data_IF_877229772869
#
_entry.id   IF_877229772869
#
_cell.length_a   1.000
_cell.length_b   1.000
_cell.length_c   1.000
_cell.angle_alpha   90.00
_cell.angle_beta   90.00
_cell.angle_gamma   90.00
#
_symmetry.space_group_name_H-M   'P 1'
#
loop_
_entity.id
_entity.type
_entity.pdbx_description
1 polymer ?
#
# COMPACT_ATOMS: atom_id res chain seq x y z
N UNK A 1 -11.37 16.92 -0.69
CA UNK A 1 -10.14 16.34 -0.08
C UNK A 1 -9.22 17.49 -0.39
N UNK A 2 -8.42 17.86 0.38
CA UNK A 2 -6.83 18.10 0.18
C UNK A 2 -5.97 17.25 0.04
N UNK A 3 -4.90 16.94 -1.26
CA UNK A 3 -4.26 16.12 -1.85
C UNK A 3 -3.07 16.41 -1.02
N UNK A 4 -2.83 15.98 0.37
CA UNK A 4 -1.36 16.46 1.34
C UNK A 4 -0.41 15.77 0.49
N UNK A 5 0.50 16.44 0.41
CA UNK A 5 1.90 16.01 -0.30
C UNK A 5 2.62 15.01 0.28
N UNK A 6 3.27 14.01 -0.14
CA UNK A 6 4.10 12.69 0.73
C UNK A 6 4.82 12.79 1.90
N UNK A 7 5.47 14.31 1.79
CA UNK A 7 6.56 15.14 2.53
C UNK A 7 5.63 15.53 3.48
N UNK A 8 4.47 16.16 3.94
CA UNK A 8 3.67 16.40 4.74
C UNK A 8 2.76 15.56 5.82
N UNK A 9 2.66 14.66 4.77
CA UNK A 9 2.14 13.05 5.52
C UNK A 9 2.85 12.75 6.35
N UNK A 10 4.35 12.25 5.99
CA UNK A 10 5.43 12.20 6.84
C UNK A 10 5.98 12.77 8.09
N UNK A 11 5.81 14.56 7.84
CA UNK A 11 5.98 15.43 9.25
C UNK A 11 4.93 15.41 9.64
N UNK A 12 3.69 14.85 9.82
CA UNK A 12 2.74 14.65 10.80
C UNK A 12 2.68 13.72 11.04
N UNK A 13 2.74 12.14 10.83
CA UNK A 13 3.08 11.39 11.37
C UNK A 13 4.42 11.25 12.03
N UNK A 14 5.42 11.72 11.96
CA UNK A 14 6.53 11.90 12.52
C UNK A 14 6.90 13.19 13.82
N UNK A 15 5.85 14.08 14.01
CA UNK A 15 6.10 14.80 14.80
C UNK A 15 5.76 14.79 16.55
N UNK A 16 5.12 13.75 16.35
CA UNK A 16 4.86 12.50 17.76
C UNK A 16 5.72 11.62 17.84
N UNK A 17 6.50 11.24 17.68
CA UNK A 17 7.80 10.78 17.98
C UNK A 17 8.98 11.80 18.20
N UNK A 18 9.09 13.01 17.60
CA UNK A 18 9.83 14.10 18.06
C UNK A 18 9.56 14.58 19.10
N UNK A 19 8.46 14.31 19.98
CA UNK A 19 7.99 14.97 21.00
C UNK A 19 8.78 14.56 22.34
N UNK A 20 9.22 13.32 21.69
CA UNK A 20 9.78 12.24 22.75
C UNK A 20 11.19 12.39 23.27
N UNK A 21 11.84 13.08 22.30
CA UNK A 21 12.97 13.84 22.65
C UNK A 21 13.32 14.73 23.65
N UNK A 22 12.48 16.18 23.79
CA UNK A 22 12.84 16.89 24.78
C UNK A 22 11.90 16.33 25.75
N UNK A 23 10.78 15.71 25.92
CA UNK A 23 10.42 14.37 27.12
C UNK A 23 11.80 14.33 27.93
N UNK A 24 12.47 13.52 26.94
CA UNK A 24 13.90 12.37 27.72
C UNK A 24 14.65 13.40 27.84
N UNK A 25 15.00 14.46 27.77
CA UNK A 25 15.85 15.74 28.05
C UNK A 25 15.41 16.46 29.17
N UNK A 26 13.97 16.66 29.48
CA UNK A 26 13.77 17.19 30.62
C UNK A 26 13.63 16.03 31.89
N UNK A 27 13.24 14.75 31.75
CA UNK A 27 13.48 13.76 32.56
C UNK A 27 14.65 13.52 33.07
N UNK A 28 16.22 13.63 31.88
CA UNK A 28 17.49 13.24 32.33
C UNK A 28 17.69 14.61 33.29
N UNK A 29 17.25 15.92 32.87
CA UNK A 29 17.41 16.95 33.67
C UNK A 29 16.85 17.32 35.37
N UNK A 30 15.91 16.52 35.53
CA UNK A 30 15.21 16.31 36.69
C UNK A 30 16.14 15.28 37.87
N UNK A 31 16.09 13.91 36.55
CA UNK A 31 16.33 12.91 37.72
C UNK A 31 17.63 12.04 37.38
N UNK A 32 18.61 12.26 36.68
CA UNK A 32 19.94 12.12 36.15
C UNK A 32 20.48 13.66 36.00
N UNK A 33 21.22 14.37 36.74
CA UNK A 33 21.45 15.51 36.10
C UNK A 33 22.96 15.18 35.44
N UNK A 34 24.15 14.33 35.86
CA UNK A 34 24.49 14.32 35.55
C UNK A 34 25.20 13.49 34.38
N UNK A 35 24.11 12.94 33.81
CA UNK A 35 23.99 12.61 32.44
C UNK A 35 23.24 13.03 31.25
N UNK A 36 23.03 14.53 31.62
CA UNK A 36 22.13 15.57 30.85
C UNK A 36 22.65 16.08 29.45
N UNK A 37 24.07 16.27 29.66
CA UNK A 37 24.95 16.68 28.47
C UNK A 37 24.98 15.44 27.53
N UNK A 38 25.42 14.42 27.64
CA UNK A 38 25.27 12.89 27.44
C UNK A 38 24.00 12.73 27.02
N UNK A 39 22.43 12.77 27.58
CA UNK A 39 21.79 12.22 26.90
C UNK A 39 21.30 13.09 25.86
N UNK A 40 21.38 14.86 25.99
CA UNK A 40 20.97 15.68 24.70
C UNK A 40 21.61 15.07 23.47
N UNK A 41 23.12 14.71 24.00
CA UNK A 41 23.67 14.44 22.29
C UNK A 41 23.12 13.10 21.81
N UNK A 42 22.79 12.19 23.05
CA UNK A 42 22.76 11.31 22.28
C UNK A 42 21.61 11.10 21.64
N UNK A 43 20.41 11.87 22.60
CA UNK A 43 19.04 12.00 22.03
C UNK A 43 18.54 12.58 20.57
N UNK A 44 19.65 13.97 20.28
CA UNK A 44 19.29 14.41 18.92
C UNK A 44 19.76 13.46 17.87
N UNK A 45 20.97 12.23 18.03
CA UNK A 45 21.94 11.84 16.92
C UNK A 45 20.51 10.76 17.05
N UNK A 46 20.21 10.40 17.54
CA UNK A 46 19.14 8.85 17.60
C UNK A 46 18.27 9.56 17.09
N UNK A 47 17.90 10.89 17.28
CA UNK A 47 16.34 11.17 16.44
C UNK A 47 16.70 11.62 15.01
N UNK A 48 18.09 12.09 14.74
CA UNK A 48 18.39 12.28 13.58
C UNK A 48 18.25 10.97 12.44
N UNK A 49 19.10 9.89 13.26
CA UNK A 49 19.17 8.63 12.42
C UNK A 49 17.66 8.31 12.49
N UNK A 50 17.17 7.88 13.08
CA UNK A 50 15.63 7.20 13.23
C UNK A 50 14.65 8.25 12.06
N UNK A 51 14.66 9.54 12.18
CA UNK A 51 13.94 10.20 10.86
C UNK A 51 14.72 9.73 10.00
N UNK A 52 16.13 9.60 9.46
CA UNK A 52 16.79 9.02 7.99
C UNK A 52 15.81 7.92 8.12
N UNK A 53 16.06 6.86 8.96
CA UNK A 53 15.36 5.30 8.50
C UNK A 53 14.23 5.78 8.41
N UNK A 54 13.46 5.84 9.22
CA UNK A 54 11.38 6.25 9.14
C UNK A 54 11.55 6.78 7.34
N UNK A 55 12.27 7.82 7.12
CA UNK A 55 11.82 8.40 6.22
C UNK A 55 12.62 7.44 5.59
N UNK A 56 13.46 6.46 5.14
CA UNK A 56 13.95 5.26 4.24
C UNK A 56 12.65 4.00 3.71
N UNK A 57 12.24 3.87 5.03
CA UNK A 57 10.58 2.65 5.14
C UNK A 57 9.58 3.28 4.73
N UNK A 58 9.08 4.52 5.25
CA UNK A 58 7.86 5.00 5.36
C UNK A 58 7.55 5.88 3.84
N UNK A 59 8.75 6.53 3.18
CA UNK A 59 8.39 7.38 1.95
C UNK A 59 7.84 6.87 1.20
N UNK A 60 8.02 5.70 0.72
CA UNK A 60 7.53 5.00 -0.43
C UNK A 60 5.95 4.70 -0.18
N UNK A 61 6.08 4.02 1.14
CA UNK A 61 4.44 4.07 1.93
C UNK A 61 3.48 5.33 1.62
N UNK A 62 3.85 6.35 1.51
CA UNK A 62 3.41 7.71 1.72
C UNK A 62 3.04 8.24 0.63
N UNK A 63 3.69 7.83 -0.60
CA UNK A 63 3.90 8.24 -2.29
C UNK A 63 2.57 7.70 -2.45
N UNK A 64 1.81 7.36 -2.11
CA UNK A 64 0.19 6.74 -2.42
C UNK A 64 -0.25 7.00 -3.78
N UNK A 65 -0.10 5.92 -4.78
CA UNK A 65 -0.51 5.70 -6.01
C UNK A 65 -0.20 4.53 -6.51
N UNK A 66 0.50 4.02 -6.06
CA UNK A 66 0.38 2.14 -6.99
C UNK A 66 1.74 1.40 -6.04
N UNK A 67 1.01 1.06 -4.42
CA UNK A 67 1.35 -0.37 -3.83
C UNK A 67 0.71 -1.04 -4.90
N UNK A 68 1.76 -2.07 -5.49
CA UNK A 68 1.13 -3.38 -6.06
C UNK A 68 0.41 -3.87 -5.40
N UNK A 69 -1.15 -3.96 -5.38
CA UNK A 69 -1.98 -4.03 -5.24
C UNK A 69 -2.53 -5.37 -5.82
N UNK A 70 -1.78 -6.74 -6.43
CA UNK A 70 -1.69 -7.39 -6.89
C UNK A 70 -1.70 -6.93 -8.53
N UNK A 71 -0.43 -7.11 -9.32
CA UNK A 71 -0.41 -7.15 -10.58
C UNK A 71 -0.73 -8.38 -10.91
N UNK A 72 -2.42 -8.14 -10.86
CA UNK A 72 -2.67 -9.17 -11.74
C UNK A 72 -3.38 -9.28 -13.26
N UNK A 73 -2.77 -8.34 -13.56
CA UNK A 73 -2.83 -8.06 -15.07
C UNK A 73 -2.04 -8.86 -15.87
N UNK A 74 -2.51 -9.55 -16.65
CA UNK A 74 -2.38 -10.25 -17.61
C UNK A 74 -2.29 -12.10 -17.32
N UNK A 75 -2.53 -12.05 -15.59
CA UNK A 75 -2.87 -13.58 -15.58
C UNK A 75 -4.19 -14.76 -15.83
N UNK A 76 -3.89 -15.72 -16.17
CA UNK A 76 -5.10 -15.91 -17.46
C UNK A 76 -5.44 -16.79 -15.99
N UNK A 77 -7.04 -16.71 -15.76
CA UNK A 77 -8.28 -17.23 -14.51
C UNK A 77 -9.19 -18.51 -15.74
N UNK A 78 -10.12 -18.47 -14.74
CA UNK A 78 -11.34 -19.18 -15.50
C UNK A 78 -12.30 -18.76 -14.52
N UNK A 79 -13.42 -18.69 -15.42
CA UNK A 79 -14.84 -17.87 -14.82
C UNK A 79 -15.48 -19.04 -14.23
N UNK A 80 -16.11 -18.85 -13.18
CA UNK A 80 -16.58 -19.85 -12.20
C UNK A 80 -18.37 -19.73 -12.31
N UNK A 81 -18.34 -18.14 -12.19
CA UNK A 81 -20.30 -17.71 -12.43
C UNK A 81 -19.80 -17.27 -14.13
N UNK A 82 -20.79 -17.12 -14.50
CA UNK A 82 -21.34 -16.06 -15.79
C UNK A 82 -21.29 -14.57 -15.54
N UNK A 83 -20.05 -14.19 -16.14
CA UNK A 83 -19.75 -13.05 -16.09
C UNK A 83 -20.61 -12.03 -17.29
N UNK A 84 -21.29 -10.63 -16.31
CA UNK A 84 -21.75 -9.49 -16.75
C UNK A 84 -21.05 -8.21 -16.89
N UNK A 85 -21.71 -7.71 -17.22
CA UNK A 85 -20.96 -6.06 -17.11
C UNK A 85 -20.77 -5.76 -15.32
N UNK A 86 -21.88 -6.21 -15.04
CA UNK A 86 -22.32 -5.88 -13.52
C UNK A 86 -21.39 -6.28 -12.51
N UNK A 87 -21.30 -8.27 -12.49
CA UNK A 87 -21.19 -9.19 -11.66
C UNK A 87 -20.46 -10.66 -12.02
N UNK A 88 -20.20 -10.78 -11.37
CA UNK A 88 -19.44 -12.40 -11.85
C UNK A 88 -18.29 -12.91 -10.92
N UNK A 89 -18.12 -14.17 -11.32
CA UNK A 89 -17.11 -14.33 -10.45
C UNK A 89 -15.52 -15.32 -11.24
N UNK A 90 -14.52 -15.05 -11.16
CA UNK A 90 -13.10 -15.88 -11.81
C UNK A 90 -12.51 -16.35 -10.74
N UNK A 91 -11.51 -17.88 -10.62
CA UNK A 91 -10.72 -18.23 -10.04
C UNK A 91 -9.39 -18.05 -10.38
N UNK A 92 -8.68 -16.98 -9.81
CA UNK A 92 -7.34 -16.83 -9.93
C UNK A 92 -6.17 -17.54 -8.66
N UNK A 93 -5.83 -18.56 -9.27
CA UNK A 93 -4.96 -19.60 -8.32
C UNK A 93 -6.26 -20.66 -7.76
N UNK A 94 -5.85 -20.46 -6.29
CA UNK A 94 -6.51 -20.37 -5.27
C UNK A 94 -7.89 -19.59 -4.54
N UNK A 95 -7.88 -18.62 -5.00
CA UNK A 95 -8.78 -17.65 -4.52
C UNK A 95 -10.13 -17.43 -5.66
N UNK A 96 -10.66 -16.72 -5.26
CA UNK A 96 -12.00 -16.77 -5.89
C UNK A 96 -11.93 -15.17 -6.04
N UNK A 97 -12.43 -13.97 -6.62
CA UNK A 97 -12.62 -12.70 -7.33
C UNK A 97 -13.62 -12.33 -8.14
N UNK A 98 -14.44 -11.74 -7.49
CA UNK A 98 -15.44 -10.73 -8.02
C UNK A 98 -14.64 -10.02 -9.51
N UNK A 99 -15.41 -10.12 -10.77
CA UNK A 99 -15.38 -10.43 -12.21
C UNK A 99 -16.38 -9.41 -12.90
N UNK A 100 -15.98 -8.17 -13.67
CA UNK A 100 -16.92 -8.32 -14.72
C UNK A 100 -16.17 -7.99 -15.82
N UNK A 101 -16.93 -7.87 -17.48
CA UNK A 101 -16.81 -7.59 -18.74
C UNK A 101 -17.28 -6.49 -19.35
N UNK A 102 -16.05 -5.86 -19.95
CA UNK A 102 -17.05 -4.41 -21.02
C UNK A 102 -17.37 -4.91 -22.11
N UNK A 103 -16.67 -6.04 -22.47
CA UNK A 103 -17.15 -6.65 -23.92
C UNK A 103 -18.34 -7.27 -24.07
N UNK A 104 -18.69 -7.95 -23.42
CA UNK A 104 -20.61 -8.81 -23.51
C UNK A 104 -20.36 -9.93 -21.68
N UNK A 105 -21.43 -10.64 -22.34
CA UNK A 105 -21.79 -11.61 -20.89
C UNK A 105 -20.56 -12.95 -21.41
N UNK A 106 -19.57 -13.80 -20.91
CA UNK A 106 -19.00 -14.73 -19.92
C UNK A 106 -19.44 -16.06 -20.01
N UNK A 107 -19.39 -16.67 -20.47
CA UNK A 107 -20.18 -17.61 -19.95
C UNK A 107 -19.15 -18.52 -18.98
N UNK A 108 -19.81 -19.17 -17.70
CA UNK A 108 -19.30 -19.97 -16.46
C UNK A 108 -18.12 -21.43 -17.33
N UNK A 109 -17.18 -20.79 -17.01
CA UNK A 109 -15.89 -22.72 -17.47
C UNK A 109 -14.73 -22.01 -18.40
N UNK A 110 -15.23 -20.29 -19.03
CA UNK A 110 -14.39 -20.12 -20.36
C UNK A 110 -12.84 -19.48 -19.20
N UNK A 111 -11.62 -19.71 -20.31
CA UNK A 111 -11.02 -18.77 -19.86
C UNK A 111 -10.49 -17.58 -20.33
N UNK A 112 -10.26 -16.51 -19.38
CA UNK A 112 -10.18 -15.10 -19.43
C UNK A 112 -8.96 -14.60 -18.91
N UNK A 113 -8.38 -13.66 -19.56
CA UNK A 113 -7.10 -12.57 -19.17
C UNK A 113 -8.02 -11.30 -17.99
N UNK A 114 -6.89 -11.38 -16.91
CA UNK A 114 -6.91 -9.54 -16.35
C UNK A 114 -6.85 -8.29 -16.94
N UNK A 115 -7.47 -7.44 -17.40
CA UNK A 115 -6.99 -6.65 -18.32
C UNK A 115 -6.76 -5.39 -17.00
N UNK A 116 -7.39 -5.61 -16.28
CA UNK A 116 -7.10 -4.83 -14.76
C UNK A 116 -8.45 -4.86 -13.75
N UNK A 117 -8.17 -3.94 -12.87
CA UNK A 117 -8.64 -4.08 -11.14
C UNK A 117 -9.41 -2.67 -11.15
N UNK A 118 -10.40 -2.41 -10.98
CA UNK A 118 -11.09 -1.69 -10.20
C UNK A 118 -11.73 -2.06 -8.79
N UNK A 119 -10.92 -0.79 -7.91
CA UNK A 119 -11.49 -1.72 -6.51
C UNK A 119 -11.02 -3.37 -6.35
N UNK A 120 -11.87 -3.88 -5.72
CA UNK A 120 -12.36 -5.22 -5.26
C UNK A 120 -12.56 -5.68 -6.69
N UNK A 121 -12.86 -5.72 -7.87
CA UNK A 121 -12.87 -6.14 -8.83
C UNK A 121 -12.43 -6.13 -10.42
N UNK A 122 -12.38 -7.40 -10.65
CA UNK A 122 -11.56 -7.74 -11.39
C UNK A 122 -12.36 -7.53 -13.39
N UNK A 123 -11.44 -7.05 -14.16
CA UNK A 123 -11.79 -6.24 -15.56
C UNK A 123 -11.18 -7.91 -16.16
N UNK A 124 -12.04 -7.86 -16.69
CA UNK A 124 -11.81 -9.48 -17.41
C UNK A 124 -12.53 -9.42 -18.97
N UNK A 125 -11.49 -10.25 -19.94
CA UNK A 125 -11.41 -10.14 -21.19
C UNK A 125 -11.77 -11.66 -21.54
N UNK A 126 -12.24 -12.56 -22.57
CA UNK A 126 -12.02 -13.69 -23.18
C UNK A 126 -10.55 -14.30 -23.57
N UNK A 127 -10.43 -15.29 -23.03
CA UNK A 127 -8.59 -15.20 -23.71
C UNK A 127 -8.72 -15.87 -25.06
N UNK A 128 -8.77 -15.16 -26.45
CA UNK A 128 -8.57 -15.75 -27.62
C UNK A 128 -7.61 -16.00 -28.14
N UNK A 129 -7.23 -16.84 -28.16
CA UNK A 129 -5.83 -18.04 -28.73
C UNK A 129 -5.17 -17.44 -30.07
N UNK A 130 -5.97 -16.45 -31.23
CA UNK A 130 -5.53 -16.27 -32.32
C UNK A 130 -4.79 -14.68 -32.41
N UNK A 131 -4.04 -14.40 -31.45
CA UNK A 131 -2.34 -13.60 -31.38
C UNK A 131 -1.25 -14.17 -31.62
N UNK A 132 -1.55 -15.18 -32.63
CA UNK A 132 -0.17 -15.60 -33.33
C UNK A 132 0.52 -14.36 -34.51
#
# INVERSE_FOLDING_TARGET
MVKLSPRVKFIAITIDELLLVPILIVLAYYFIPELFSFTVVVSIIGAAIFVVIKYQLVYDALQDGSYYLYDMQGIRCRTIEDITRNSGKVKVGAEIWDARSHLGDIVSGTEVIIISREHMKLIVEPFDDNSS
#
